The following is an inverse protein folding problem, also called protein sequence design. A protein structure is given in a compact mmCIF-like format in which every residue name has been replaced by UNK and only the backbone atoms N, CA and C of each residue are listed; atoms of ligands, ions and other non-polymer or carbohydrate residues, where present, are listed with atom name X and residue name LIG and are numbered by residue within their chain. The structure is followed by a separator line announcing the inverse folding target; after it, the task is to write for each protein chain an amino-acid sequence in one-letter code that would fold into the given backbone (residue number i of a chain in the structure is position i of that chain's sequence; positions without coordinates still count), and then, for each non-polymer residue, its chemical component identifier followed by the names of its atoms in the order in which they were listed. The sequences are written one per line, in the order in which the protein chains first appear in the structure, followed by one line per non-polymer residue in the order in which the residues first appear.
data_IF_281967538248
#
_entry.id   IF_281967538248
#
_cell.length_a   1.000
_cell.length_b   1.000
_cell.length_c   1.000
_cell.angle_alpha   90.00
_cell.angle_beta   90.00
_cell.angle_gamma   90.00
#
_symmetry.space_group_name_H-M   'P 1'
#
loop_
_entity.id
_entity.type
_entity.pdbx_description
1 polymer ?
#
# COMPACT_ATOMS: atom_id res chain seq x y z
N UNK A 1 3.54 -8.38 14.08
CA UNK A 1 3.18 -9.56 13.99
C UNK A 1 1.54 -9.33 13.37
N UNK A 2 1.38 -9.63 12.34
CA UNK A 2 -0.60 -9.35 12.20
C UNK A 2 -1.13 -10.40 12.90
N UNK A 3 -2.23 -10.27 13.52
CA UNK A 3 -3.68 -11.53 14.08
C UNK A 3 -3.50 -12.45 13.03
N UNK A 4 -3.46 -12.43 11.25
CA UNK A 4 -3.36 -13.77 10.80
C UNK A 4 -2.29 -14.61 11.21
N UNK A 5 -1.06 -14.05 11.55
CA UNK A 5 0.52 -14.85 12.03
C UNK A 5 1.55 -14.44 11.33
N UNK A 6 1.04 -13.50 9.92
CA UNK A 6 2.28 -12.70 9.11
C UNK A 6 2.83 -12.38 9.73
N UNK A 7 4.18 -12.03 9.12
CA UNK A 7 5.21 -10.83 9.62
C UNK A 7 5.42 -9.79 8.58
N UNK A 8 5.52 -8.58 8.53
CA UNK A 8 5.72 -7.42 7.96
C UNK A 8 6.58 -6.93 8.43
N UNK A 9 7.31 -6.01 7.83
CA UNK A 9 8.43 -4.76 7.72
C UNK A 9 7.90 -3.26 6.97
N UNK A 10 7.42 -2.38 7.83
CA UNK A 10 7.23 -1.19 6.82
C UNK A 10 8.65 -0.38 7.17
N UNK A 11 8.92 0.29 6.13
CA UNK A 11 10.25 0.75 6.11
C UNK A 11 10.05 2.11 5.11
N UNK A 12 10.04 3.24 5.32
CA UNK A 12 9.90 4.49 5.23
C UNK A 12 11.02 5.92 5.28
N UNK A 13 11.41 6.40 4.02
CA UNK A 13 12.25 7.07 4.81
C UNK A 13 11.90 8.67 3.62
N UNK A 14 12.08 10.11 3.95
CA UNK A 14 11.82 11.35 3.19
C UNK A 14 13.13 11.42 2.80
N UNK A 15 14.42 11.09 3.54
CA UNK A 15 15.81 11.19 3.55
C UNK A 15 16.41 10.41 2.98
N UNK A 16 16.20 9.38 2.28
CA UNK A 16 17.19 8.21 1.69
C UNK A 16 16.67 8.90 -0.20
N UNK A 17 18.19 9.10 -0.93
CA UNK A 17 18.34 8.78 -2.01
C UNK A 17 17.41 8.10 -3.03
N UNK A 18 16.50 8.44 -3.53
CA UNK A 18 15.87 7.77 -4.99
C UNK A 18 16.15 7.80 -6.14
N UNK A 19 17.12 6.91 -7.14
CA UNK A 19 17.20 7.61 -8.44
C UNK A 19 16.41 7.62 -9.22
N UNK A 20 15.10 7.97 -9.07
CA UNK A 20 14.02 8.00 -9.97
C UNK A 20 13.55 9.31 -10.13
N UNK A 21 12.44 9.50 -11.59
CA UNK A 21 12.48 11.09 -11.93
C UNK A 21 11.05 11.48 -11.10
N UNK A 22 10.90 11.16 -10.33
CA UNK A 22 9.85 11.40 -9.17
C UNK A 22 10.90 11.55 -7.77
N UNK A 23 11.69 11.32 -7.71
CA UNK A 23 12.71 10.97 -6.19
C UNK A 23 11.61 10.23 -5.28
N UNK A 24 11.06 8.75 -5.87
CA UNK A 24 9.94 8.68 -4.67
C UNK A 24 9.95 6.86 -5.54
N UNK A 25 10.15 5.89 -4.58
CA UNK A 25 10.17 4.63 -5.20
C UNK A 25 9.13 3.78 -4.07
N UNK A 26 7.92 3.22 -4.32
CA UNK A 26 7.17 2.31 -3.69
C UNK A 26 7.72 0.73 -4.17
N UNK A 27 8.31 0.12 -3.02
CA UNK A 27 8.53 -1.18 -3.06
C UNK A 27 7.92 -2.08 -2.35
N UNK A 28 6.99 -3.64 -2.72
CA UNK A 28 6.21 -4.49 -1.68
C UNK A 28 6.47 -5.97 -2.14
N UNK A 29 6.75 -6.93 -1.28
CA UNK A 29 7.48 -7.87 -1.33
C UNK A 29 6.02 -8.78 -0.74
N UNK A 30 5.57 -9.81 -0.83
CA UNK A 30 4.56 -10.78 -0.75
C UNK A 30 5.14 -11.88 -0.89
N UNK A 31 5.45 -13.03 0.71
CA UNK A 31 5.86 -14.29 0.39
C UNK A 31 4.69 -15.15 1.30
N UNK A 32 4.44 -16.30 0.40
CA UNK A 32 3.45 -17.07 0.78
C UNK A 32 3.67 -18.56 0.81
N UNK A 33 3.30 -19.23 0.92
CA UNK A 33 3.08 -21.13 1.07
C UNK A 33 3.51 -21.46 -0.76
N UNK A 34 2.42 -20.33 -1.50
CA UNK A 34 2.12 -20.83 -3.07
C UNK A 34 2.81 -20.28 -4.08
N UNK A 35 4.01 -19.09 -3.45
CA UNK A 35 4.47 -17.97 -4.20
C UNK A 35 4.69 -16.98 -4.09
N UNK A 36 5.27 -16.11 -4.35
CA UNK A 36 6.09 -14.94 -3.83
C UNK A 36 5.39 -13.62 -5.05
N UNK A 37 5.14 -12.81 -4.70
CA UNK A 37 4.37 -11.11 -5.06
C UNK A 37 5.84 -10.05 -5.30
N UNK A 38 6.01 -9.46 -6.14
CA UNK A 38 6.88 -8.23 -5.90
C UNK A 38 6.39 -7.22 -6.65
N UNK A 39 6.18 -6.03 -5.91
CA UNK A 39 5.33 -4.29 -6.39
C UNK A 39 6.63 -3.23 -6.55
N UNK A 40 6.73 -2.89 -7.75
CA UNK A 40 7.81 -1.67 -8.05
C UNK A 40 7.20 -0.74 -8.39
N UNK A 41 6.79 0.80 -8.25
CA UNK A 41 6.31 1.92 -8.73
C UNK A 41 7.44 3.31 -8.40
N UNK A 42 7.42 3.75 -9.47
CA UNK A 42 8.42 4.61 -9.82
C UNK A 42 7.44 6.18 -9.71
N UNK A 43 6.77 5.88 -9.71
CA UNK A 43 5.69 7.18 -10.05
C UNK A 43 5.37 7.87 -10.80
N UNK A 44 6.54 7.51 -12.25
CA UNK A 44 6.65 8.46 -13.54
C UNK A 44 6.21 7.18 -14.83
N UNK A 45 7.34 6.11 -14.81
CA UNK A 45 7.39 5.84 -15.65
C UNK A 45 7.12 4.34 -15.57
N UNK A 46 7.43 3.41 -14.61
CA UNK A 46 6.97 2.20 -14.03
C UNK A 46 6.31 1.50 -13.25
N UNK A 47 5.69 0.92 -13.26
CA UNK A 47 4.54 0.52 -12.52
C UNK A 47 4.32 -1.34 -12.91
N UNK A 48 5.21 -1.95 -11.82
CA UNK A 48 5.01 -3.52 -12.25
C UNK A 48 4.67 -4.38 -11.03
N UNK A 49 4.12 -5.76 -11.51
CA UNK A 49 3.53 -6.83 -10.00
C UNK A 49 5.17 -7.48 -11.08
N UNK A 50 5.69 -8.45 -10.08
CA UNK A 50 6.36 -9.15 -10.78
C UNK A 50 6.01 -10.59 -9.44
N UNK A 51 6.24 -12.19 -10.18
CA UNK A 51 6.34 -13.08 -9.11
C UNK A 51 6.45 -14.59 -9.73
N UNK A 52 5.97 -15.71 -9.15
CA UNK A 52 5.82 -16.62 -9.47
C UNK A 52 5.01 -17.32 -8.51
N UNK A 53 4.93 -18.87 -8.65
CA UNK A 53 4.27 -19.41 -8.22
C UNK A 53 4.93 -21.22 -7.76
N UNK A 54 4.93 -21.69 -6.51
CA UNK A 54 5.83 -22.71 -6.81
C UNK A 54 5.53 -24.23 -8.50
N UNK A 55 6.66 -24.20 -8.65
CA UNK A 55 7.15 -24.96 -9.68
C UNK A 55 6.24 -24.47 -11.44
N UNK A 56 6.51 -23.09 -11.00
CA UNK A 56 6.40 -22.00 -12.11
C UNK A 56 7.40 -21.68 -12.81
N UNK A 57 8.71 -21.60 -12.15
CA UNK A 57 10.00 -21.30 -12.71
C UNK A 57 10.36 -19.83 -11.84
N UNK A 58 11.40 -19.33 -12.56
CA UNK A 58 11.93 -17.98 -11.96
C UNK A 58 10.56 -16.98 -11.70
N UNK A 59 11.24 -15.64 -11.35
CA UNK A 59 10.14 -14.55 -11.23
C UNK A 59 10.32 -13.88 -12.39
N UNK A 60 8.84 -13.79 -12.78
CA UNK A 60 8.81 -13.20 -14.23
C UNK A 60 7.59 -11.81 -13.89
N UNK A 61 7.56 -11.03 -14.86
CA UNK A 61 6.47 -9.78 -14.75
C UNK A 61 5.07 -10.28 -15.09
N UNK A 62 4.39 -10.39 -14.29
CA UNK A 62 2.89 -10.77 -14.42
C UNK A 62 1.68 -9.60 -15.16
N UNK A 63 1.39 -10.42 -15.80
CA UNK A 63 -0.09 -8.88 -16.31
C UNK A 63 -1.15 -8.36 -15.53
N UNK A 64 -1.26 -7.27 -14.69
CA UNK A 64 -1.79 -7.13 -14.14
C UNK A 64 -3.27 -6.70 -15.14
N UNK A 65 -4.69 -7.91 -14.38
CA UNK A 65 -5.37 -8.14 -15.11
C UNK A 65 -6.69 -6.69 -15.31
N UNK A 66 -7.46 -6.65 -16.27
CA UNK A 66 -8.12 -5.52 -17.21
C UNK A 66 -9.11 -4.95 -16.30
N UNK A 67 -9.80 -5.44 -15.55
CA UNK A 67 -10.76 -5.04 -13.71
C UNK A 67 -10.01 -4.48 -12.99
N UNK A 68 -8.58 -4.43 -12.89
CA UNK A 68 -7.60 -4.02 -11.56
C UNK A 68 -7.38 -2.63 -11.95
N UNK A 69 -7.12 -2.44 -13.62
CA UNK A 69 -7.14 -1.11 -13.84
C UNK A 69 -8.49 -0.36 -13.74
N UNK A 70 -9.33 -0.55 -13.94
CA UNK A 70 -10.93 -0.09 -14.37
C UNK A 70 -10.26 0.88 -15.90
N UNK A 71 -10.96 1.72 -15.54
CA UNK A 71 -11.13 2.84 -16.67
C UNK A 71 -10.05 4.05 -16.47
N UNK A 72 -8.43 3.42 -15.74
CA UNK A 72 -7.72 4.27 -15.81
C UNK A 72 -6.52 4.56 -17.53
N UNK A 73 -5.62 5.15 -17.56
CA UNK A 73 -4.83 5.60 -18.79
C UNK A 73 -4.01 5.24 -18.09
N UNK A 74 -3.41 4.55 -19.12
CA UNK A 74 -1.89 3.24 -18.69
C UNK A 74 -0.87 3.68 -19.51
N UNK A 75 -0.97 4.84 -20.52
CA UNK A 75 0.63 5.51 -21.14
C UNK A 75 1.63 5.60 -20.42
N UNK A 76 0.85 6.40 -19.36
CA UNK A 76 2.31 7.02 -18.17
C UNK A 76 1.53 6.49 -17.31
N UNK A 77 2.48 5.64 -16.26
CA UNK A 77 2.17 6.09 -14.88
C UNK A 77 1.49 7.05 -13.56
N UNK A 78 2.23 8.06 -13.90
CA UNK A 78 1.57 9.22 -13.24
C UNK A 78 0.30 9.96 -14.14
N UNK A 79 -0.63 9.50 -15.60
CA UNK A 79 -1.62 9.48 -15.66
C UNK A 79 -2.28 8.72 -14.99
N UNK A 80 -2.08 7.44 -14.88
CA UNK A 80 -2.85 6.20 -14.06
C UNK A 80 -2.78 6.58 -12.37
N UNK A 81 -2.07 7.29 -11.88
CA UNK A 81 -2.01 7.49 -10.24
C UNK A 81 -3.47 8.94 -10.23
N UNK A 82 -3.22 10.10 -11.51
CA UNK A 82 -4.29 10.66 -11.27
C UNK A 82 -5.97 10.19 -11.70
N UNK A 83 -6.03 9.51 -12.40
CA UNK A 83 -6.94 8.75 -12.82
C UNK A 83 -8.13 8.53 -11.70
N UNK A 84 -7.02 7.12 -10.74
CA UNK A 84 -7.81 6.52 -9.52
C UNK A 84 -8.04 7.39 -8.45
N UNK A 85 -7.13 8.77 -8.63
CA UNK A 85 -7.38 9.57 -7.37
C UNK A 85 -8.88 10.62 -8.07
N UNK A 86 -8.70 11.23 -9.19
CA UNK A 86 -9.45 12.02 -9.75
C UNK A 86 -10.49 11.94 -10.15
N UNK A 87 -10.62 10.60 -10.91
CA UNK A 87 -11.67 10.04 -12.30
C UNK A 87 -12.50 9.17 -11.80
N UNK A 88 -11.72 8.24 -10.38
CA UNK A 88 -12.32 6.78 -9.98
C UNK A 88 -12.96 7.52 -8.39
N UNK A 89 -12.53 8.55 -8.28
CA UNK A 89 -13.05 8.87 -6.78
C UNK A 89 -11.95 8.48 -5.89
N UNK A 90 -11.33 7.49 -6.12
CA UNK A 90 -10.83 6.50 -4.58
C UNK A 90 -10.19 7.70 -3.70
N UNK A 91 -10.17 7.55 -2.47
CA UNK A 91 -10.01 8.54 -1.53
C UNK A 91 -11.39 9.15 -0.97
N UNK A 92 -10.57 10.79 -1.41
CA UNK A 92 -11.72 11.67 -0.88
C UNK A 92 -13.10 11.36 -1.51
N UNK A 93 -13.19 11.05 -2.90
CA UNK A 93 -14.57 11.00 -3.71
C UNK A 93 -15.17 9.89 -3.05
N UNK A 94 -14.84 8.84 -2.64
CA UNK A 94 -15.51 7.99 -2.14
C UNK A 94 -15.86 8.01 -0.82
N UNK A 95 -15.19 9.17 -0.04
CA UNK A 95 -15.71 9.80 1.49
C UNK A 95 -17.19 10.31 0.86
N UNK A 96 -16.78 11.50 -0.03
CA UNK A 96 -18.03 12.48 -0.20
C UNK A 96 -19.04 11.48 -0.42
N UNK A 97 -19.15 10.63 -1.55
CA UNK A 97 -20.12 9.27 -2.02
C UNK A 97 -20.80 9.17 -1.28
N UNK A 98 -19.83 8.62 -0.13
CA UNK A 98 -20.54 7.90 0.66
C UNK A 98 -21.73 8.61 2.10
N UNK A 99 -21.20 9.88 2.54
CA UNK A 99 -21.93 10.89 2.55
C UNK A 99 -23.20 11.58 1.88
N UNK A 100 -23.18 11.87 0.57
CA UNK A 100 -24.11 12.03 0.00
C UNK A 100 -25.22 11.07 -0.12
N UNK A 101 -24.76 9.48 0.19
CA UNK A 101 -26.00 8.44 -0.26
C UNK A 101 -26.30 8.14 1.09
N UNK A 102 -25.66 8.32 2.20
CA UNK A 102 -26.01 7.96 3.44
C UNK A 102 -25.17 6.73 3.55
N UNK A 103 -24.33 6.32 3.16
CA UNK A 103 -23.55 4.77 3.32
C UNK A 103 -22.94 4.97 4.59
N UNK A 104 -22.29 3.95 4.88
CA UNK A 104 -20.75 3.68 5.69
C UNK A 104 -19.44 4.06 4.64
N UNK A 105 -18.47 4.85 4.93
CA UNK A 105 -17.40 5.16 4.05
C UNK A 105 -16.46 3.85 4.59
N UNK A 106 -15.29 3.49 3.63
CA UNK A 106 -14.26 2.52 4.29
C UNK A 106 -13.10 3.09 3.46
N UNK A 107 -11.47 2.73 3.77
CA UNK A 107 -11.43 2.68 5.35
C UNK A 107 -12.07 3.75 6.24
N UNK A 108 -12.62 4.17 7.40
CA UNK A 108 -13.10 5.09 8.25
C UNK A 108 -12.51 5.64 9.60
N UNK A 109 -12.96 5.84 10.48
CA UNK A 109 -12.28 6.94 11.62
C UNK A 109 -11.84 5.76 11.98
N UNK A 110 -12.32 4.56 11.96
CA UNK A 110 -12.23 3.67 13.43
C UNK A 110 -10.45 2.94 12.68
N UNK A 111 -10.36 2.94 11.98
CA UNK A 111 -9.71 2.18 10.82
C UNK A 111 -8.59 3.76 11.19
N UNK A 112 -8.29 4.93 10.63
CA UNK A 112 -7.83 5.60 11.15
C UNK A 112 -7.30 5.96 12.39
N UNK A 113 -8.14 5.96 13.48
CA UNK A 113 -7.32 5.67 14.26
C UNK A 113 -6.77 5.21 14.88
N UNK A 114 -7.23 3.74 14.48
CA UNK A 114 -6.13 2.54 14.64
C UNK A 114 -4.76 2.88 13.82
N UNK A 115 -4.61 3.03 12.58
CA UNK A 115 -3.10 3.33 12.33
C UNK A 115 -2.32 4.43 13.11
N UNK A 116 -3.26 5.24 13.43
CA UNK A 116 -1.98 6.27 14.32
C UNK A 116 -1.93 5.46 15.51
N UNK A 117 -2.67 4.83 15.99
CA UNK A 117 -1.70 3.70 17.14
C UNK A 117 -1.11 3.17 16.84
N UNK A 118 -0.66 2.53 15.48
CA UNK A 118 0.28 1.67 15.09
C UNK A 118 1.54 2.76 14.81
N UNK A 119 1.68 4.30 14.82
CA UNK A 119 2.24 5.12 14.90
C UNK A 119 3.04 5.48 15.98
N UNK A 120 2.37 6.07 17.02
CA UNK A 120 2.06 5.98 18.53
C UNK A 120 3.48 4.73 19.20
N UNK A 121 2.64 3.35 19.04
CA UNK A 121 3.52 2.24 19.66
C UNK A 121 4.77 2.37 18.77
N UNK A 122 4.82 2.56 16.99
CA UNK A 122 6.25 2.38 17.03
C UNK A 122 7.27 3.50 17.39
N UNK A 123 7.00 4.74 17.48
CA UNK A 123 7.46 6.19 18.53
C UNK A 123 8.17 5.30 20.05
N UNK A 124 6.75 4.84 20.64
CA UNK A 124 7.09 4.37 21.93
C UNK A 124 8.66 3.30 21.88
N UNK A 125 8.26 2.50 20.65
CA UNK A 125 9.48 0.86 20.71
C UNK A 125 10.37 1.77 20.67
N UNK A 126 10.72 2.88 19.77
CA UNK A 126 12.28 3.25 19.85
C UNK A 126 13.00 3.83 20.87
N UNK A 127 11.74 4.50 21.17
CA UNK A 127 12.10 5.02 22.59
C UNK A 127 12.36 4.34 24.22
N UNK A 128 11.52 3.27 24.03
CA UNK A 128 11.81 2.18 25.13
C UNK A 128 12.79 0.73 24.75
N UNK A 129 13.58 0.91 23.59
CA UNK A 129 13.81 -0.12 22.65
C UNK A 129 13.36 -1.54 23.21
N UNK A 130 12.35 -1.73 22.96
CA UNK A 130 11.38 -2.72 23.22
C UNK A 130 10.28 -3.13 22.00
N UNK A 131 9.56 -4.50 22.07
CA UNK A 131 8.33 -4.36 21.20
C UNK A 131 7.06 -3.90 22.09
N UNK A 132 6.33 -3.46 21.18
CA UNK A 132 5.31 -2.60 21.81
C UNK A 132 4.04 -2.95 21.18
N UNK A 133 3.33 -3.16 21.64
CA UNK A 133 1.83 -3.87 20.98
C UNK A 133 0.82 -2.69 20.48
N UNK A 134 0.16 -2.23 19.48
CA UNK A 134 -1.12 -0.85 19.10
C UNK A 134 -1.84 -0.83 20.13
N UNK A 135 -2.20 -2.25 20.95
CA UNK A 135 -3.67 -2.25 22.29
C UNK A 135 -2.89 -1.54 23.25
N UNK A 136 -1.16 -1.42 23.71
CA UNK A 136 -0.86 -0.64 24.52
C UNK A 136 -1.11 1.01 24.46
N UNK A 137 -1.70 1.14 23.44
CA UNK A 137 -1.90 2.55 23.11
C UNK A 137 -3.04 3.09 23.58
N UNK A 138 -3.26 3.65 24.61
CA UNK A 138 -4.39 3.88 24.96
C UNK A 138 -4.87 5.43 23.92
N UNK A 139 -6.41 5.69 23.92
CA UNK A 139 -6.79 6.91 23.09
C UNK A 139 -7.66 7.68 24.57
#
# INVERSE_FOLDING_TARGET
RFENGAQGVVHASTLAYEPTPFSQIHQMEFHGSDGTLHSYNDWDQTQQISGTRVGEGPVSVLEIPERIWGQVRRDKVHDTYRDVFRKEGWMTGQFIDAIAEGKSAFPDFQEGAFIQRILDAALLSDLEHRSVSPMEILS
#
